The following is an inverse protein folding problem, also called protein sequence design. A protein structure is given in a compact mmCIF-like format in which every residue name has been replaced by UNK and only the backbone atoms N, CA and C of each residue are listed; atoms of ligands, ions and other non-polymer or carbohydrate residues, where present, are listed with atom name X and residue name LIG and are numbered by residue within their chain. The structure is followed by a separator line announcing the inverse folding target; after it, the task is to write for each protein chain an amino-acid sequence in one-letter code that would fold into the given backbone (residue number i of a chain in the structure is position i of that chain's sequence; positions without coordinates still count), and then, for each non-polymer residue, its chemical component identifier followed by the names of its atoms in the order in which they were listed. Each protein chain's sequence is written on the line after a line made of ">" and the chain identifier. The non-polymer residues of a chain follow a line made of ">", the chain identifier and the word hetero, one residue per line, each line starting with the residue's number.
data_IF_785649896126
#
_entry.id   IF_785649896126
#
_cell.length_a   1.000
_cell.length_b   1.000
_cell.length_c   1.000
_cell.angle_alpha   90.00
_cell.angle_beta   90.00
_cell.angle_gamma   90.00
#
_symmetry.space_group_name_H-M   'P 1'
#
loop_
_entity.id
_entity.type
_entity.pdbx_description
1 polymer ?
#
# COMPACT_ATOMS: atom_id res chain seq x y z
N UNK A 1 0.36 -16.27 25.23
CA UNK A 1 0.62 -15.28 25.98
C UNK A 1 0.66 -15.24 27.26
N UNK A 2 1.52 -14.67 28.15
CA UNK A 2 1.12 -14.46 29.54
C UNK A 2 0.37 -13.80 29.68
N UNK A 3 -0.24 -13.63 31.09
CA UNK A 3 -0.95 -12.43 31.51
C UNK A 3 -0.81 -10.91 31.14
N UNK A 4 -1.55 -9.89 31.21
CA UNK A 4 -1.39 -8.76 31.00
C UNK A 4 -0.59 -8.24 32.24
N UNK A 5 0.51 -7.15 31.99
CA UNK A 5 1.89 -6.83 33.41
C UNK A 5 0.92 -5.95 33.82
N UNK A 6 1.28 -6.70 35.51
CA UNK A 6 0.67 -4.72 36.48
C UNK A 6 0.65 -3.84 36.08
N UNK A 7 1.95 -2.95 35.73
CA UNK A 7 2.06 -1.68 35.88
C UNK A 7 1.55 -1.25 34.44
N UNK A 8 0.59 -2.13 33.27
CA UNK A 8 0.04 -2.02 32.16
C UNK A 8 -1.23 -0.76 32.88
N UNK A 9 -1.76 0.77 32.67
CA UNK A 9 -2.53 1.56 32.70
C UNK A 9 -3.53 1.56 32.01
N UNK A 10 -3.37 0.88 30.68
CA UNK A 10 -4.35 1.24 29.56
C UNK A 10 -5.53 0.71 29.82
N UNK A 11 -6.30 1.24 29.12
CA UNK A 11 -8.03 0.38 28.84
C UNK A 11 -8.49 -0.05 28.00
N UNK A 12 -9.53 -0.76 27.60
CA UNK A 12 -9.81 -1.29 26.19
C UNK A 12 -11.38 -0.46 26.25
N UNK A 13 -11.86 0.65 25.43
CA UNK A 13 -12.84 1.28 24.98
C UNK A 13 -13.63 0.85 24.16
N UNK A 14 -14.80 -0.02 24.48
CA UNK A 14 -15.79 -0.40 23.46
C UNK A 14 -16.61 0.89 22.80
N UNK A 15 -17.01 0.56 21.63
CA UNK A 15 -18.06 1.60 20.66
C UNK A 15 -18.61 0.63 19.57
N UNK A 16 -18.56 1.41 18.64
CA UNK A 16 -19.61 0.91 17.24
C UNK A 16 -18.57 -0.51 17.12
N UNK A 17 -19.27 -1.56 16.76
CA UNK A 17 -19.18 -2.91 16.62
C UNK A 17 -17.51 -3.60 16.93
N UNK A 18 -17.53 -3.24 18.58
CA UNK A 18 -16.29 -3.18 19.38
C UNK A 18 -16.58 -3.29 20.69
N UNK A 19 -16.33 -4.82 21.09
CA UNK A 19 -16.77 -4.87 22.66
C UNK A 19 -15.10 -5.47 23.62
N UNK A 20 -15.96 -6.17 24.70
CA UNK A 20 -14.70 -6.96 25.37
C UNK A 20 -14.44 -7.71 24.49
N UNK A 21 -15.45 -8.91 23.98
CA UNK A 21 -14.65 -9.85 23.47
C UNK A 21 -13.05 -9.71 21.90
N UNK A 22 -13.23 -8.13 22.04
CA UNK A 22 -12.10 -7.99 21.20
C UNK A 22 -10.88 -7.92 21.87
N UNK A 23 -10.47 -7.72 23.30
CA UNK A 23 -9.55 -7.71 24.06
C UNK A 23 -8.32 -9.07 24.50
N UNK A 24 -7.72 -9.10 24.34
CA UNK A 24 -6.92 -10.48 24.46
C UNK A 24 -5.59 -10.48 25.23
N UNK A 25 -4.74 -11.24 25.65
CA UNK A 25 -3.26 -10.92 25.82
C UNK A 25 -2.67 -10.18 24.87
N UNK A 26 -3.05 -10.21 24.01
CA UNK A 26 -2.23 -9.68 22.69
C UNK A 26 -2.21 -8.34 22.48
N UNK A 27 -3.50 -7.99 22.32
CA UNK A 27 -4.32 -6.74 22.02
C UNK A 27 -5.23 -6.40 23.70
N UNK A 28 -4.12 -5.76 24.32
CA UNK A 28 -4.12 -4.80 26.05
C UNK A 28 -4.86 -3.93 25.87
N UNK A 29 -5.05 -2.88 25.02
CA UNK A 29 -5.20 -1.60 25.16
C UNK A 29 -5.83 -1.33 24.03
N UNK A 30 -7.07 -0.38 23.55
CA UNK A 30 -7.26 0.30 23.04
C UNK A 30 -8.33 1.05 22.94
N UNK A 31 -8.23 2.47 22.42
CA UNK A 31 -9.00 3.89 22.77
C UNK A 31 -8.74 4.48 20.63
N UNK A 32 -10.08 5.50 21.14
CA UNK A 32 -10.12 5.80 20.20
C UNK A 32 -10.73 7.51 20.55
N UNK A 33 -10.08 8.30 19.43
CA UNK A 33 -9.88 9.44 19.73
C UNK A 33 -10.06 10.42 18.81
N UNK A 34 -11.87 10.75 19.10
CA UNK A 34 -12.43 11.97 17.48
C UNK A 34 -13.11 12.82 18.20
N UNK A 35 -12.28 13.71 18.88
CA UNK A 35 -13.14 15.04 19.74
C UNK A 35 -12.21 15.78 19.01
N UNK A 36 -11.42 15.87 18.35
CA UNK A 36 -11.03 16.85 17.36
C UNK A 36 -11.79 17.37 16.42
N UNK A 37 -12.35 15.89 15.17
CA UNK A 37 -13.29 15.86 14.17
C UNK A 37 -14.41 16.50 14.48
N UNK A 38 -14.80 15.79 15.94
CA UNK A 38 -16.12 16.01 16.21
C UNK A 38 -16.46 17.99 16.31
N UNK A 39 -16.06 18.28 17.07
CA UNK A 39 -15.65 20.04 17.05
C UNK A 39 -15.28 20.39 15.55
N UNK A 40 -14.96 19.90 14.30
CA UNK A 40 -14.73 20.17 13.26
C UNK A 40 -16.05 20.15 12.60
N UNK A 41 -16.72 19.86 13.06
CA UNK A 41 -18.24 19.47 12.31
C UNK A 41 -18.33 17.98 11.61
N UNK A 42 -17.18 16.96 11.88
CA UNK A 42 -17.17 15.95 11.04
C UNK A 42 -17.59 14.98 11.98
N UNK A 43 -19.27 14.60 11.57
CA UNK A 43 -19.29 12.98 11.71
C UNK A 43 -19.15 11.91 11.48
N UNK A 44 -19.11 10.89 12.45
CA UNK A 44 -18.53 9.49 12.05
C UNK A 44 -19.61 8.90 11.33
N UNK A 45 -19.74 8.57 9.62
CA UNK A 45 -20.70 7.89 8.88
C UNK A 45 -21.04 6.47 9.15
N UNK A 46 -21.21 6.04 8.04
CA UNK A 46 -21.29 4.50 7.96
C UNK A 46 -20.16 4.25 7.16
N UNK A 47 -18.93 4.93 6.90
CA UNK A 47 -17.49 5.27 6.57
C UNK A 47 -16.62 5.02 7.32
N UNK A 48 -17.21 4.60 8.38
CA UNK A 48 -16.07 4.34 9.44
C UNK A 48 -16.90 3.55 10.99
N UNK A 49 -16.19 3.58 12.05
CA UNK A 49 -16.49 3.17 13.42
C UNK A 49 -15.62 4.03 14.42
N UNK A 50 -17.34 4.48 15.24
CA UNK A 50 -16.79 5.59 16.43
C UNK A 50 -16.82 4.68 17.74
N UNK A 51 -15.43 3.96 17.46
CA UNK A 51 -14.79 2.97 18.25
C UNK A 51 -13.25 2.63 17.75
N UNK A 52 -12.52 2.08 19.14
CA UNK A 52 -11.22 2.13 18.06
C UNK A 52 -10.99 0.86 16.80
N UNK A 53 -12.48 0.60 16.39
CA UNK A 53 -12.07 -0.66 15.18
C UNK A 53 -11.45 0.19 13.87
N UNK A 54 -10.64 -0.67 13.44
CA UNK A 54 -9.98 -0.31 12.23
C UNK A 54 -11.20 -0.60 10.78
N UNK A 55 -11.45 0.65 9.84
CA UNK A 55 -12.14 0.74 8.94
C UNK A 55 -11.32 0.57 7.81
N UNK A 56 -10.33 1.59 7.67
CA UNK A 56 -9.42 1.55 6.53
C UNK A 56 -8.27 0.54 6.58
N UNK A 57 -7.79 -0.31 7.41
CA UNK A 57 -7.08 -1.50 7.63
C UNK A 57 -5.44 -0.75 7.37
N UNK A 58 -4.81 0.38 7.33
CA UNK A 58 -3.62 0.79 7.88
C UNK A 58 -3.43 0.55 9.12
N UNK A 59 -4.05 0.61 10.12
CA UNK A 59 -3.65 0.34 11.13
C UNK A 59 -3.13 -0.85 11.73
N UNK A 60 -4.17 -2.29 11.17
CA UNK A 60 -4.42 -3.37 11.08
C UNK A 60 -2.95 -3.71 10.30
N UNK A 61 -2.46 -3.38 9.45
CA UNK A 61 -1.54 -3.60 8.74
C UNK A 61 -0.20 -3.28 9.42
N UNK A 62 0.39 -1.92 10.04
CA UNK A 62 1.36 -1.51 10.39
C UNK A 62 1.55 -2.17 12.03
N UNK A 63 0.25 -2.46 12.80
CA UNK A 63 0.73 -3.26 14.14
C UNK A 63 0.74 -4.77 13.79
N UNK A 64 0.64 -5.42 12.93
CA UNK A 64 0.59 -7.11 12.37
C UNK A 64 1.80 -6.94 11.94
N UNK A 65 2.39 -5.73 11.35
CA UNK A 65 3.56 -5.99 10.66
C UNK A 65 4.60 -5.77 12.30
N UNK A 66 4.78 -5.10 13.01
CA UNK A 66 5.05 -4.63 13.75
C UNK A 66 5.19 -6.20 15.50
N UNK A 67 4.14 -6.24 15.78
CA UNK A 67 4.33 -7.25 16.51
C UNK A 67 3.08 -8.09 16.32
N UNK A 68 2.49 -9.17 15.40
CA UNK A 68 1.48 -9.87 14.88
C UNK A 68 2.22 -11.23 15.51
N UNK A 69 1.14 -11.34 15.98
CA UNK A 69 1.52 -13.17 16.40
C UNK A 69 1.76 -13.83 14.97
N UNK A 70 2.40 -15.14 15.31
CA UNK A 70 2.42 -15.77 13.99
C UNK A 70 1.15 -16.27 13.43
N UNK A 71 0.72 -16.36 12.47
CA UNK A 71 -0.04 -16.60 11.31
C UNK A 71 0.22 -17.72 10.10
N UNK A 72 0.14 -19.44 10.08
CA UNK A 72 0.77 -20.28 9.36
C UNK A 72 -0.66 -20.27 8.25
N UNK A 73 0.18 -20.22 6.74
CA UNK A 73 -0.68 -20.05 5.43
C UNK A 73 -1.26 -19.00 5.55
N UNK A 74 -0.21 -17.90 5.81
CA UNK A 74 -1.10 -16.37 5.30
C UNK A 74 0.05 -15.71 4.04
N UNK A 75 -1.09 -15.58 3.12
CA UNK A 75 -0.87 -15.64 1.72
C UNK A 75 -1.83 -14.07 1.42
N UNK A 76 -1.43 -13.40 0.08
CA UNK A 76 -2.10 -12.39 -0.67
C UNK A 76 -2.52 -12.94 -1.89
N UNK A 77 -3.48 -13.52 -1.44
CA UNK A 77 -4.46 -14.13 -3.05
C UNK A 77 -3.34 -15.17 -3.71
N UNK A 78 -2.62 -16.00 -3.04
CA UNK A 78 -1.92 -17.16 -3.73
C UNK A 78 -0.23 -16.24 -3.39
N UNK A 79 0.06 -14.98 -3.68
CA UNK A 79 1.32 -14.28 -3.43
C UNK A 79 1.83 -14.66 -2.06
N UNK A 80 2.99 -14.47 -2.02
CA UNK A 80 3.31 -14.48 -0.61
C UNK A 80 3.21 -15.40 0.31
N UNK A 81 3.08 -16.70 -0.16
CA UNK A 81 2.83 -17.66 0.80
C UNK A 81 3.52 -17.93 2.17
N UNK A 82 3.31 -18.45 2.85
CA UNK A 82 4.08 -18.54 4.25
C UNK A 82 3.94 -18.31 5.66
N UNK A 83 4.48 -18.03 6.56
CA UNK A 83 4.23 -17.66 7.65
C UNK A 83 4.05 -16.43 7.76
N UNK A 84 2.96 -15.24 8.52
CA UNK A 84 3.49 -14.04 8.43
C UNK A 84 3.32 -14.13 10.00
N UNK A 85 4.56 -12.75 10.23
CA UNK A 85 4.77 -12.53 11.94
C UNK A 85 5.49 -11.11 11.94
N UNK A 86 4.90 -10.43 13.28
CA UNK A 86 5.55 -8.96 13.26
C UNK A 86 7.09 -9.52 14.01
N UNK A 87 7.99 -8.14 13.50
CA UNK A 87 9.13 -8.24 14.11
C UNK A 87 9.50 -8.66 15.58
N UNK A 88 8.58 -8.55 16.73
CA UNK A 88 7.83 -8.85 17.70
C UNK A 88 7.18 -9.25 18.05
N UNK A 89 6.61 -10.35 17.95
CA UNK A 89 5.94 -11.30 17.77
C UNK A 89 4.83 -11.87 19.12
N UNK A 90 5.71 -11.58 20.33
CA UNK A 90 5.69 -11.59 21.54
C UNK A 90 5.38 -10.54 22.27
N UNK A 91 5.43 -8.97 21.87
CA UNK A 91 5.34 -8.09 22.33
C UNK A 91 3.76 -7.87 22.25
N UNK A 92 3.26 -7.13 23.71
CA UNK A 92 1.87 -6.63 23.45
C UNK A 92 2.12 -5.67 22.62
N UNK A 93 0.60 -5.23 22.37
CA UNK A 93 -0.31 -4.28 21.54
C UNK A 93 -1.22 -3.43 22.07
N UNK A 94 -1.23 -2.43 21.74
CA UNK A 94 -2.10 -1.26 22.39
C UNK A 94 -2.40 -0.42 21.37
N UNK A 95 -3.64 0.03 20.89
CA UNK A 95 -3.78 0.97 19.39
C UNK A 95 -4.68 2.14 20.20
N UNK A 96 -4.46 3.29 19.44
CA UNK A 96 -4.83 4.59 19.82
C UNK A 96 -5.35 5.17 18.27
N UNK A 97 -6.60 5.12 18.06
CA UNK A 97 -7.10 5.62 16.84
C UNK A 97 -7.49 6.81 17.25
N UNK A 98 -6.66 7.34 15.97
CA UNK A 98 -6.71 9.25 15.86
C UNK A 98 -7.22 9.63 14.75
N UNK A 99 -7.07 8.31 13.76
CA UNK A 99 -7.58 9.27 12.25
C UNK A 99 -8.60 8.28 11.92
N UNK A 100 -9.48 8.80 11.08
CA UNK A 100 -10.91 8.24 10.69
C UNK A 100 -10.85 8.71 9.02
N UNK A 101 -11.84 8.28 8.24
CA UNK A 101 -12.87 8.35 6.80
C UNK A 101 -12.88 9.79 7.18
N UNK A 102 -12.57 10.83 6.16
CA UNK A 102 -12.62 11.88 5.87
C UNK A 102 -12.25 12.65 6.91
N UNK A 103 -11.06 12.57 7.44
CA UNK A 103 -10.52 13.64 8.52
C UNK A 103 -9.78 14.28 7.68
N UNK A 104 -9.61 15.53 8.27
CA UNK A 104 -8.37 16.80 7.64
C UNK A 104 -7.60 16.21 8.21
N UNK A 105 -5.83 16.85 7.61
CA UNK A 105 -4.76 17.20 9.19
C UNK A 105 -5.23 17.92 9.84
N UNK A 106 -6.36 19.15 9.93
CA UNK A 106 -6.31 20.01 11.15
C UNK A 106 -7.19 19.17 12.07
N UNK A 107 -8.43 18.27 11.53
CA UNK A 107 -8.84 17.76 12.56
C UNK A 107 -8.67 16.30 13.00
N UNK A 108 -7.39 15.81 12.96
CA UNK A 108 -6.62 14.87 13.20
C UNK A 108 -5.47 15.64 13.79
N UNK A 109 -5.08 16.44 14.04
CA UNK A 109 -3.71 17.34 15.33
C UNK A 109 -4.38 17.27 16.37
N UNK A 110 -5.30 17.44 17.01
CA UNK A 110 -5.54 17.53 18.32
C UNK A 110 -5.92 16.08 18.85
N UNK A 111 -6.79 15.42 18.46
CA UNK A 111 -6.75 13.81 18.27
C UNK A 111 -5.73 13.03 18.14
N UNK A 112 -4.65 13.33 17.47
CA UNK A 112 -3.29 12.33 17.34
C UNK A 112 -2.53 13.03 18.89
N UNK A 113 -2.41 14.19 19.42
CA UNK A 113 -1.75 15.08 20.12
C UNK A 113 -2.48 14.07 21.72
N UNK A 114 -3.61 13.69 21.67
CA UNK A 114 -4.53 13.25 22.62
C UNK A 114 -3.89 12.01 22.67
N UNK A 115 -4.32 10.81 21.46
CA UNK A 115 -3.85 9.62 21.63
C UNK A 115 -2.12 9.28 22.20
N UNK A 116 -1.67 10.02 21.49
CA UNK A 116 0.35 9.83 22.37
C UNK A 116 0.16 10.42 23.38
N UNK A 117 -0.47 11.52 24.24
CA UNK A 117 -0.57 11.98 25.52
C UNK A 117 -1.43 10.48 26.45
N UNK A 118 -2.26 9.78 25.93
CA UNK A 118 -2.95 8.72 26.48
C UNK A 118 -1.71 7.62 26.52
N UNK A 119 -1.23 7.81 25.60
CA UNK A 119 -0.17 6.50 25.22
C UNK A 119 1.08 6.85 26.64
N UNK A 120 1.37 7.45 26.60
CA UNK A 120 2.45 8.20 27.87
C UNK A 120 1.99 7.85 29.03
N UNK A 121 0.58 7.98 29.03
CA UNK A 121 -0.44 7.75 30.70
C UNK A 121 -0.23 6.18 30.81
N UNK A 122 -1.02 5.69 29.71
CA UNK A 122 -1.02 4.03 29.74
C UNK A 122 0.48 2.86 29.90
N UNK A 123 1.32 3.85 30.18
CA UNK A 123 2.63 3.41 30.02
C UNK A 123 3.50 2.54 28.97
N UNK A 124 3.04 3.02 27.72
CA UNK A 124 3.74 2.44 26.58
C UNK A 124 5.17 2.60 26.45
N UNK A 125 5.85 1.28 25.49
CA UNK A 125 6.97 0.76 26.12
C UNK A 125 7.91 1.48 24.72
N UNK A 126 7.31 1.75 23.67
CA UNK A 126 7.18 2.11 22.60
C UNK A 126 5.79 2.53 21.52
N UNK A 127 6.09 4.05 20.80
CA UNK A 127 5.21 4.35 20.15
C UNK A 127 6.28 4.47 18.40
N UNK A 128 4.62 3.41 17.71
CA UNK A 128 5.04 3.94 16.18
C UNK A 128 4.01 4.40 15.55
N UNK A 129 4.74 5.29 14.77
CA UNK A 129 3.17 6.26 14.20
C UNK A 129 3.66 6.34 12.31
N UNK A 130 2.75 5.47 11.51
CA UNK A 130 2.61 5.57 10.23
C UNK A 130 2.13 6.55 9.83
N UNK A 131 2.58 8.11 10.65
CA UNK A 131 1.94 9.40 10.02
C UNK A 131 2.72 10.57 9.82
N UNK A 132 1.99 11.33 9.13
CA UNK A 132 2.64 12.64 8.71
C UNK A 132 1.89 13.65 8.77
N UNK A 133 1.99 14.66 9.47
CA UNK A 133 1.84 16.22 9.29
C UNK A 133 2.16 17.64 8.39
N UNK A 134 1.88 18.74 8.22
CA UNK A 134 2.17 19.42 7.45
C UNK A 134 3.90 19.53 7.39
N UNK A 135 4.50 20.47 6.87
CA UNK A 135 5.91 20.86 6.76
C UNK A 135 5.67 21.88 7.98
N UNK A 136 5.56 22.09 9.24
CA UNK A 136 5.63 23.14 9.81
C UNK A 136 6.77 22.80 11.09
N UNK A 137 7.00 24.44 11.66
CA UNK A 137 8.14 23.57 12.50
C UNK A 137 7.34 23.24 14.02
N UNK A 138 8.91 22.13 14.86
CA UNK A 138 8.33 20.98 15.81
C UNK A 138 7.32 21.62 16.59
N UNK A 139 7.19 22.97 17.04
CA UNK A 139 6.19 23.46 18.29
C UNK A 139 5.29 23.61 17.58
N UNK A 140 5.01 23.37 16.19
CA UNK A 140 3.54 23.48 15.81
C UNK A 140 2.86 21.97 15.32
N UNK A 141 4.19 21.04 15.25
CA UNK A 141 4.04 20.12 13.87
C UNK A 141 3.42 18.95 15.64
N UNK A 142 2.12 18.71 15.52
CA UNK A 142 1.64 17.50 16.37
C UNK A 142 2.63 16.60 17.11
N UNK A 143 3.03 15.73 15.80
CA UNK A 143 3.67 14.37 16.10
C UNK A 143 5.39 15.36 17.14
N UNK A 144 5.69 15.92 16.62
CA UNK A 144 7.28 16.34 17.16
C UNK A 144 6.88 17.00 18.48
N UNK A 145 5.62 17.84 18.69
CA UNK A 145 5.32 18.01 19.98
C UNK A 145 4.97 16.81 20.91
N UNK A 146 4.48 15.81 20.73
CA UNK A 146 3.54 14.69 21.43
C UNK A 146 5.35 13.65 21.74
N UNK A 147 5.49 13.53 20.29
CA UNK A 147 7.12 12.72 20.39
C UNK A 147 7.69 13.44 21.68
N UNK A 148 8.21 14.64 21.62
CA UNK A 148 9.41 15.38 22.07
C UNK A 148 8.56 14.94 24.00
N UNK A 149 7.49 15.36 24.41
CA UNK A 149 7.04 15.09 25.49
C UNK A 149 6.89 13.04 25.92
N UNK A 150 7.35 12.44 24.94
CA UNK A 150 7.14 11.04 24.85
C UNK A 150 8.54 10.39 25.18
N UNK A 151 9.57 11.09 24.39
CA UNK A 151 10.72 11.05 24.74
C UNK A 151 11.45 11.15 26.28
N UNK A 152 10.73 12.74 26.66
CA UNK A 152 11.16 12.86 28.02
C UNK A 152 10.93 11.71 29.28
N UNK A 153 9.85 10.97 28.28
CA UNK A 153 9.68 9.93 29.58
C UNK A 153 10.03 8.97 29.54
N UNK A 154 11.37 8.80 28.31
CA UNK A 154 11.80 7.45 28.08
C UNK A 154 11.20 6.32 27.27
N UNK A 155 10.52 7.25 26.60
CA UNK A 155 9.87 6.19 25.27
C UNK A 155 10.05 6.09 24.12
N UNK A 156 11.07 5.10 23.00
CA UNK A 156 11.15 5.29 22.17
C UNK A 156 10.03 5.57 20.89
N UNK A 157 10.30 6.65 19.98
CA UNK A 157 9.26 7.01 19.30
C UNK A 157 9.83 6.65 17.83
N UNK A 158 9.27 5.91 16.51
CA UNK A 158 9.81 5.94 15.51
C UNK A 158 8.26 6.51 14.65
N UNK A 159 8.81 6.98 13.50
CA UNK A 159 7.89 7.76 12.46
C UNK A 159 8.73 7.33 11.10
N UNK A 160 7.29 7.20 10.17
CA UNK A 160 7.63 6.87 8.96
C UNK A 160 8.32 8.27 8.16
N UNK A 161 9.06 8.20 7.42
CA UNK A 161 9.96 9.61 6.43
C UNK A 161 8.74 9.84 5.50
N UNK A 162 7.42 9.82 5.25
CA UNK A 162 6.68 10.11 4.13
C UNK A 162 7.09 9.34 3.17
N UNK A 163 5.79 9.42 2.12
CA UNK A 163 5.97 9.20 0.73
C UNK A 163 5.65 10.03 -0.40
N UNK A 164 6.66 10.97 -0.23
CA UNK A 164 6.05 12.23 -0.97
C UNK A 164 7.05 12.50 -2.15
N UNK A 165 7.84 11.60 -2.52
CA UNK A 165 8.36 11.22 -4.55
C UNK A 165 10.18 11.38 -3.46
N UNK A 166 11.19 11.52 -4.71
CA UNK A 166 12.09 11.73 -4.49
C UNK A 166 13.13 12.97 -4.92
N UNK A 167 12.57 14.19 -4.48
CA UNK A 167 12.55 15.20 -4.76
C UNK A 167 13.42 15.58 -3.18
N UNK A 168 14.44 16.30 -3.07
CA UNK A 168 14.74 17.21 -1.84
C UNK A 168 13.79 17.97 -1.13
N UNK A 169 14.19 17.84 0.37
CA UNK A 169 12.50 18.49 1.33
C UNK A 169 11.73 18.02 1.46
N UNK A 170 11.54 16.67 1.39
CA UNK A 170 10.24 15.90 1.42
C UNK A 170 9.92 15.13 2.48
N UNK A 171 10.99 15.15 3.42
CA UNK A 171 10.56 14.47 4.90
C UNK A 171 9.52 14.89 5.70
N UNK A 172 8.53 14.29 6.41
CA UNK A 172 7.80 15.05 7.09
C UNK A 172 7.91 14.77 8.70
N UNK A 173 8.76 13.81 9.27
CA UNK A 173 9.15 13.21 10.69
C UNK A 173 10.89 13.44 10.62
N UNK A 174 11.18 14.87 10.68
CA UNK A 174 11.94 15.48 10.78
C UNK A 174 12.55 15.51 12.23
N UNK A 175 12.06 15.50 12.96
CA UNK A 175 12.34 16.26 14.60
C UNK A 175 13.63 15.23 14.67
N UNK A 176 14.60 15.66 15.67
CA UNK A 176 15.97 14.79 15.92
C UNK A 176 15.60 13.75 17.33
N UNK A 177 14.86 13.92 17.50
CA UNK A 177 14.08 12.75 18.78
C UNK A 177 13.43 11.78 17.93
N UNK A 178 12.92 12.18 17.05
CA UNK A 178 11.91 11.00 16.18
C UNK A 178 13.22 10.03 15.47
N UNK A 179 12.75 8.54 15.79
CA UNK A 179 13.75 7.55 14.72
C UNK A 179 12.99 7.78 13.34
N UNK A 180 13.53 7.97 12.51
CA UNK A 180 13.05 8.26 11.28
C UNK A 180 13.24 7.23 10.50
N UNK A 181 12.37 6.53 10.03
CA UNK A 181 11.65 5.20 9.12
C UNK A 181 12.18 5.56 7.61
N UNK A 182 12.61 4.88 6.85
CA UNK A 182 12.60 5.36 5.29
C UNK A 182 12.30 3.74 5.09
N UNK A 183 11.58 3.83 3.65
CA UNK A 183 11.53 2.52 3.07
C UNK A 183 12.40 1.86 1.85
N UNK A 184 13.07 0.69 1.75
CA UNK A 184 13.60 -0.30 0.99
C UNK A 184 12.64 -1.42 0.19
N UNK A 185 12.96 -1.93 -0.57
CA UNK A 185 12.66 -2.91 -0.95
C UNK A 185 13.35 -3.60 -0.36
N UNK A 186 12.45 -5.14 -0.60
CA UNK A 186 13.07 -6.43 -0.34
C UNK A 186 13.82 -7.71 -1.25
N UNK A 187 14.07 -8.45 -1.13
CA UNK A 187 14.88 -9.81 -2.34
C UNK A 187 13.54 -10.41 -2.64
N UNK A 188 12.25 -10.33 -2.50
CA UNK A 188 11.22 -10.68 -2.91
C UNK A 188 10.66 -9.62 -3.88
N UNK A 189 9.56 -10.33 -5.18
CA UNK A 189 9.29 -9.60 -5.97
C UNK A 189 7.81 -10.31 -6.35
N UNK A 190 7.02 -9.76 -7.08
CA UNK A 190 5.67 -10.12 -7.48
C UNK A 190 5.50 -10.51 -8.59
N UNK A 191 5.54 -11.89 -9.00
CA UNK A 191 5.42 -11.40 -10.88
C UNK A 191 4.77 -11.96 -12.00
N UNK A 192 4.35 -11.66 -12.95
CA UNK A 192 3.39 -12.31 -13.91
C UNK A 192 4.38 -12.80 -14.56
N UNK A 193 4.57 -13.98 -15.63
CA UNK A 193 5.37 -13.98 -16.85
C UNK A 193 3.97 -14.05 -18.22
N UNK A 194 4.58 -13.10 -19.07
CA UNK A 194 4.33 -12.91 -20.12
C UNK A 194 5.16 -13.86 -21.41
N UNK A 195 4.07 -14.66 -22.17
CA UNK A 195 4.93 -15.40 -23.07
C UNK A 195 4.20 -15.36 -24.23
N UNK A 196 5.47 -14.67 -25.22
CA UNK A 196 4.88 -14.45 -26.73
C UNK A 196 5.32 -15.62 -26.99
N UNK A 197 3.68 -15.77 -28.57
CA UNK A 197 3.61 -16.70 -29.71
C UNK A 197 4.45 -18.23 -29.42
N UNK A 198 3.10 -18.78 -27.90
CA UNK A 198 3.35 -20.17 -27.93
C UNK A 198 5.00 -20.60 -27.35
N UNK A 199 5.56 -19.85 -26.47
CA UNK A 199 6.85 -19.82 -26.15
C UNK A 199 7.73 -19.87 -26.73
N UNK A 200 7.93 -18.84 -27.61
CA UNK A 200 9.14 -18.33 -28.51
C UNK A 200 9.88 -17.04 -27.59
N UNK A 201 9.02 -16.28 -26.15
CA UNK A 201 10.07 -15.68 -25.84
C UNK A 201 9.02 -15.45 -24.45
N UNK A 202 9.35 -15.82 -23.26
CA UNK A 202 9.33 -15.08 -21.76
C UNK A 202 9.91 -13.74 -21.14
N UNK A 203 8.53 -12.94 -21.03
CA UNK A 203 9.38 -11.82 -20.19
C UNK A 203 8.23 -11.95 -19.31
N UNK A 204 9.28 -11.57 -18.02
CA UNK A 204 9.16 -11.30 -16.41
C UNK A 204 8.71 -9.73 -16.41
N UNK A 205 7.05 -9.72 -15.76
CA UNK A 205 6.64 -8.59 -16.10
C UNK A 205 6.27 -8.47 -14.43
N UNK A 206 5.77 -7.33 -14.08
CA UNK A 206 5.66 -6.93 -12.35
C UNK A 206 4.46 -6.67 -11.95
N UNK A 207 3.77 -7.39 -10.95
CA UNK A 207 2.58 -7.37 -10.78
C UNK A 207 1.56 -7.52 -9.69
N UNK A 208 0.90 -7.40 -9.17
CA UNK A 208 -0.01 -8.28 -7.90
C UNK A 208 -1.37 -7.84 -8.30
N UNK A 209 -1.99 -8.77 -9.38
CA UNK A 209 -3.32 -8.89 -9.69
C UNK A 209 -3.69 -10.11 -8.91
N UNK A 210 -5.10 -9.96 -8.06
CA UNK A 210 -5.64 -10.92 -6.94
C UNK A 210 -6.44 -12.23 -7.79
N UNK A 211 -6.78 -12.37 -8.52
CA UNK A 211 -6.75 -13.66 -9.25
C UNK A 211 -6.29 -14.50 -9.68
N UNK A 212 -6.19 -16.01 -9.48
CA UNK A 212 -5.29 -17.04 -9.91
C UNK A 212 -6.02 -16.84 -11.60
N UNK A 213 -5.73 -16.32 -12.54
CA UNK A 213 -5.50 -16.08 -13.91
C UNK A 213 -4.88 -16.73 -14.86
N UNK A 214 -5.13 -17.63 -15.60
CA UNK A 214 -4.31 -18.11 -16.99
C UNK A 214 -4.86 -17.55 -18.35
N UNK A 215 -4.39 -16.58 -18.68
CA UNK A 215 -4.71 -16.02 -20.15
C UNK A 215 -3.54 -16.44 -20.69
N UNK A 216 -4.81 -17.49 -21.89
CA UNK A 216 -3.59 -18.23 -23.06
C UNK A 216 -4.23 -17.92 -24.49
N UNK A 217 -3.61 -17.69 -24.97
CA UNK A 217 -3.81 -17.83 -26.95
C UNK A 217 -4.69 -16.58 -27.44
N UNK A 218 -4.21 -15.38 -25.93
CA UNK A 218 -5.56 -14.31 -26.60
C UNK A 218 -4.26 -13.34 -27.25
N UNK A 219 -5.02 -12.51 -28.61
CA UNK A 219 -5.09 -11.63 -29.47
C UNK A 219 -4.21 -10.50 -28.94
N UNK A 220 -3.34 -9.91 -28.82
CA UNK A 220 -2.20 -8.54 -28.82
C UNK A 220 -2.70 -7.72 -29.44
N UNK A 221 -3.03 -6.71 -28.97
CA UNK A 221 -3.50 -5.04 -29.87
C UNK A 221 -2.05 -4.38 -29.55
N UNK A 222 -1.79 -3.16 -30.45
CA UNK A 222 -0.39 -2.17 -30.59
C UNK A 222 -1.39 -1.46 -31.11
N UNK A 223 -1.59 -0.28 -30.95
CA UNK A 223 -2.00 1.39 -31.24
C UNK A 223 -0.76 1.64 -32.05
N UNK A 224 -0.18 0.42 -33.34
CA UNK A 224 0.66 0.81 -33.73
C UNK A 224 0.27 2.49 -34.77
N UNK A 225 1.03 3.07 -35.06
CA UNK A 225 1.40 4.31 -35.91
C UNK A 225 0.71 5.24 -35.50
N UNK A 226 -0.42 5.73 -34.31
CA UNK A 226 -1.36 6.45 -33.80
C UNK A 226 -0.77 7.15 -33.02
N UNK A 227 -0.62 8.30 -32.55
CA UNK A 227 0.02 9.25 -31.84
C UNK A 227 -0.93 8.65 -29.95
N UNK A 228 -2.22 8.44 -29.91
CA UNK A 228 -2.81 8.60 -28.73
C UNK A 228 -3.02 6.78 -28.31
N UNK A 229 -3.45 6.11 -29.00
CA UNK A 229 -3.43 4.59 -29.24
C UNK A 229 -2.41 3.84 -28.78
N UNK A 230 -1.20 4.11 -29.11
CA UNK A 230 -0.10 3.52 -28.65
C UNK A 230 0.22 3.91 -27.22
N UNK A 231 -0.57 4.91 -26.83
CA UNK A 231 -0.14 5.27 -25.15
C UNK A 231 -1.58 5.02 -24.39
N UNK A 232 -2.47 4.30 -24.97
CA UNK A 232 -3.61 4.03 -24.40
C UNK A 232 -4.24 4.97 -23.50
N UNK A 233 -4.58 6.62 -23.97
CA UNK A 233 -4.21 7.76 -23.96
C UNK A 233 -6.07 7.74 -23.66
N UNK A 234 -6.62 8.85 -22.94
CA UNK A 234 -8.21 8.86 -22.48
C UNK A 234 -8.88 9.00 -23.68
N UNK A 235 -10.12 8.05 -23.64
CA UNK A 235 -11.08 7.90 -25.00
C UNK A 235 -10.29 7.90 -26.43
N UNK A 236 -9.33 7.23 -26.87
CA UNK A 236 -8.14 6.97 -27.78
C UNK A 236 -8.48 5.70 -28.41
N UNK A 237 -8.47 4.43 -27.28
CA UNK A 237 -9.16 3.04 -27.85
C UNK A 237 -10.95 3.03 -28.76
N UNK A 238 -10.67 2.51 -29.42
CA UNK A 238 -12.03 2.13 -29.91
C UNK A 238 -12.18 0.68 -29.41
N UNK A 239 -13.57 0.11 -29.00
CA UNK A 239 -13.72 -0.72 -28.52
C UNK A 239 -13.91 -2.14 -29.50
N UNK A 240 -14.16 -1.57 -30.67
CA UNK A 240 -13.88 -2.48 -31.75
C UNK A 240 -12.61 -3.40 -31.86
N UNK A 241 -11.68 -2.42 -31.96
CA UNK A 241 -10.06 -2.96 -32.33
C UNK A 241 -9.55 -3.72 -30.86
N UNK A 242 -10.19 -3.55 -29.75
CA UNK A 242 -9.58 -4.39 -28.57
C UNK A 242 -10.35 -5.33 -27.97
N UNK A 243 -11.77 -5.34 -28.19
CA UNK A 243 -12.63 -6.08 -27.71
C UNK A 243 -11.94 -7.77 -27.35
N UNK A 244 -11.99 -8.14 -26.45
CA UNK A 244 -11.55 -9.33 -26.15
C UNK A 244 -10.11 -9.90 -26.48
N UNK A 245 -8.93 -8.68 -26.58
CA UNK A 245 -7.57 -8.54 -26.49
C UNK A 245 -6.76 -8.30 -25.67
N UNK A 246 -5.63 -8.20 -25.46
CA UNK A 246 -4.76 -8.03 -24.99
C UNK A 246 -4.03 -6.12 -25.18
N UNK A 247 -4.14 -5.68 -24.58
CA UNK A 247 -3.34 -4.26 -25.26
C UNK A 247 -1.96 -3.47 -24.42
N UNK A 248 -1.46 -3.78 -25.34
CA UNK A 248 -0.13 -3.11 -24.99
C UNK A 248 -0.26 -1.05 -25.26
N UNK A 249 0.14 -0.77 -23.91
CA UNK A 249 0.51 0.36 -23.65
C UNK A 249 2.24 1.33 -23.63
N UNK A 250 2.34 2.36 -24.26
CA UNK A 250 3.31 2.30 -24.00
C UNK A 250 3.57 3.48 -22.75
N UNK A 251 4.28 3.37 -22.22
CA UNK A 251 5.33 4.35 -21.05
C UNK A 251 5.21 5.96 -21.79
N UNK A 252 4.24 6.65 -21.16
CA UNK A 252 3.90 8.43 -20.82
C UNK A 252 4.07 8.71 -19.54
N UNK A 253 4.76 10.15 -19.52
CA UNK A 253 5.35 10.85 -18.48
C UNK A 253 3.87 11.46 -18.03
N UNK A 254 3.17 11.04 -18.91
CA UNK A 254 1.30 12.39 -18.36
C UNK A 254 0.74 10.98 -17.80
N UNK A 255 0.96 9.99 -17.80
CA UNK A 255 0.15 8.93 -18.32
C UNK A 255 0.33 8.25 -16.56
N UNK A 256 -0.35 7.89 -15.95
CA UNK A 256 -0.33 6.67 -14.74
C UNK A 256 -1.01 5.34 -14.83
N UNK A 257 -0.51 4.74 -14.23
CA UNK A 257 -1.58 3.13 -14.06
C UNK A 257 -2.89 3.34 -14.15
N UNK A 258 -3.42 4.11 -13.14
CA UNK A 258 -4.70 4.62 -13.03
C UNK A 258 -5.29 5.06 -14.17
N UNK A 259 -4.60 5.89 -15.08
CA UNK A 259 -5.26 6.65 -16.33
C UNK A 259 -5.66 4.81 -17.06
N UNK A 260 -4.81 4.18 -17.30
CA UNK A 260 -4.64 3.06 -17.91
C UNK A 260 -6.04 2.52 -17.87
N UNK A 261 -5.97 2.16 -16.70
CA UNK A 261 -7.13 1.51 -16.01
C UNK A 261 -8.21 2.10 -16.56
N UNK A 262 -8.79 3.19 -16.42
CA UNK A 262 -9.94 4.22 -16.43
C UNK A 262 -10.39 3.82 -17.76
N UNK A 263 -9.49 3.93 -18.92
CA UNK A 263 -9.91 3.91 -20.37
C UNK A 263 -10.09 2.42 -20.57
N UNK A 264 -9.02 1.53 -20.30
CA UNK A 264 -9.16 0.19 -20.87
C UNK A 264 -10.72 -0.65 -19.55
N UNK A 265 -11.01 -0.26 -18.76
CA UNK A 265 -11.81 -0.98 -18.50
C UNK A 265 -13.44 -0.41 -19.13
N UNK A 266 -12.99 0.34 -20.35
CA UNK A 266 -14.65 0.61 -21.18
C UNK A 266 -14.19 0.03 -22.43
N UNK A 267 -13.51 -0.74 -22.51
CA UNK A 267 -13.33 -1.09 -24.08
C UNK A 267 -13.44 -2.19 -24.32
N UNK A 268 -13.90 -3.03 -23.24
CA UNK A 268 -14.09 -4.77 -23.20
C UNK A 268 -12.40 -5.17 -24.06
N UNK A 269 -11.53 -4.88 -23.27
CA UNK A 269 -10.07 -5.82 -23.57
C UNK A 269 -10.53 -6.63 -22.00
N UNK A 270 -9.35 -7.97 -22.14
CA UNK A 270 -9.24 -8.88 -21.37
C UNK A 270 -8.11 -8.80 -20.16
N UNK A 271 -6.96 -7.70 -20.50
CA UNK A 271 -5.80 -7.40 -20.32
C UNK A 271 -5.28 -6.36 -20.51
N UNK A 272 -4.13 -5.93 -20.01
CA UNK A 272 -3.16 -5.01 -20.82
C UNK A 272 -1.77 -4.76 -20.08
N UNK A 273 -0.92 -4.78 -20.80
CA UNK A 273 1.11 -4.72 -20.76
C UNK A 273 0.99 -3.04 -20.63
N UNK A 274 1.64 -2.74 -20.15
CA UNK A 274 2.06 -1.90 -19.68
C UNK A 274 4.00 -1.69 -19.74
N UNK A 275 4.41 -0.79 -21.02
CA UNK A 275 5.74 -0.58 -20.17
C UNK A 275 5.84 0.40 -19.46
N UNK A 276 6.61 0.39 -18.43
CA UNK A 276 6.84 1.36 -17.22
C UNK A 276 8.15 1.44 -16.79
N UNK A 277 8.60 2.84 -16.50
CA UNK A 277 9.81 2.42 -15.33
C UNK A 277 9.64 2.82 -14.46
N UNK A 278 8.03 3.76 -14.43
CA UNK A 278 7.51 4.14 -12.98
C UNK A 278 7.77 3.07 -11.87
N UNK A 279 8.46 3.27 -10.76
CA UNK A 279 8.75 2.79 -9.72
C UNK A 279 7.13 3.63 -8.73
N UNK A 280 6.19 4.08 -8.87
CA UNK A 280 5.01 4.27 -8.74
C UNK A 280 4.51 3.03 -8.79
N UNK A 281 3.98 2.78 -7.29
CA UNK A 281 3.61 1.51 -6.35
C UNK A 281 2.23 0.92 -7.14
N UNK A 282 2.20 -0.71 -7.77
CA UNK A 282 1.28 -1.46 -8.30
C UNK A 282 0.18 -1.31 -6.93
N UNK A 283 -0.35 -0.57 -6.52
CA UNK A 283 -1.22 -0.94 -5.46
C UNK A 283 -2.32 -2.02 -5.68
N UNK A 284 -2.49 -2.80 -5.01
CA UNK A 284 -3.13 -4.41 -5.35
C UNK A 284 -4.43 -3.79 -5.55
N UNK A 285 -4.75 -2.78 -4.57
CA UNK A 285 -6.50 -2.31 -4.60
C UNK A 285 -6.84 -1.64 -6.47
N UNK A 286 -5.82 -1.18 -7.20
CA UNK A 286 -5.89 -0.55 -8.32
C UNK A 286 -6.34 -1.71 -9.21
N UNK A 287 -6.23 -2.57 -9.28
CA UNK A 287 -6.17 -3.63 -10.42
C UNK A 287 -7.80 -4.95 -9.90
N UNK A 288 -8.35 -4.19 -10.58
CA UNK A 288 -9.96 -5.58 -10.89
C UNK A 288 -9.91 -5.85 -12.00
N UNK A 289 -8.87 -5.55 -12.72
CA UNK A 289 -8.41 -5.99 -14.51
C UNK A 289 -6.96 -6.36 -14.52
N UNK A 290 -7.14 -7.38 -15.15
CA UNK A 290 -5.54 -8.09 -15.87
C UNK A 290 -4.79 -7.19 -16.16
N UNK A 291 -3.64 -6.78 -15.76
CA UNK A 291 -2.44 -5.80 -15.84
C UNK A 291 -1.33 -6.26 -15.72
N UNK A 292 0.19 -6.45 -17.02
CA UNK A 292 1.05 -6.81 -16.19
C UNK A 292 2.18 -5.48 -16.88
N UNK A 293 2.40 -5.12 -15.57
CA UNK A 293 4.03 -3.86 -15.50
C UNK A 293 5.40 -4.83 -16.26
N UNK A 294 5.47 -4.14 -17.07
CA UNK A 294 7.38 -4.70 -18.11
C UNK A 294 8.17 -3.29 -18.44
N UNK A 295 9.51 -3.43 -18.42
CA UNK A 295 10.25 -3.08 -18.76
C UNK A 295 10.12 -1.94 -20.28
N UNK A 296 11.20 -0.59 -20.23
CA UNK A 296 10.80 -0.09 -21.53
C UNK A 296 11.30 -1.25 -22.46
N UNK A 297 12.71 -1.91 -22.37
CA UNK A 297 13.25 -2.76 -23.20
C UNK A 297 12.55 -3.70 -23.19
N UNK A 298 11.85 -4.49 -22.79
CA UNK A 298 10.53 -5.54 -22.56
C UNK A 298 9.78 -4.59 -23.37
N UNK A 299 9.11 -4.08 -23.26
CA UNK A 299 8.27 -3.13 -24.20
C UNK A 299 8.65 -3.17 -25.73
N UNK A 300 9.90 -2.95 -26.30
CA UNK A 300 10.36 -3.00 -27.10
C UNK A 300 10.28 -4.32 -28.07
N UNK A 301 10.84 -5.16 -27.24
CA UNK A 301 10.41 -6.77 -27.59
C UNK A 301 9.01 -6.83 -27.72
N UNK A 302 7.86 -6.88 -27.23
CA UNK A 302 6.86 -7.07 -27.63
C UNK A 302 6.36 -6.10 -28.43
N UNK A 303 6.76 -4.85 -29.05
CA UNK A 303 6.42 -4.19 -30.14
C UNK A 303 7.00 -5.14 -31.30
N UNK A 304 8.26 -5.01 -30.87
CA UNK A 304 9.03 -6.67 -32.74
C UNK A 304 8.43 -7.34 -32.96
N UNK A 305 7.95 -8.02 -31.79
CA UNK A 305 7.01 -9.47 -32.05
C UNK A 305 5.90 -9.18 -32.78
N UNK A 306 5.10 -7.65 -32.13
CA UNK A 306 3.91 -7.59 -32.78
C UNK A 306 4.20 -7.35 -34.16
N UNK A 307 5.06 -6.97 -34.48
CA UNK A 307 5.42 -6.09 -35.96
C UNK A 307 5.82 -7.09 -37.05
N UNK A 308 6.35 -8.27 -36.91
CA UNK A 308 6.94 -9.67 -37.06
C UNK A 308 5.39 -10.62 -37.44
N UNK A 309 4.73 -11.23 -36.85
CA UNK A 309 3.98 -11.86 -36.28
C UNK A 309 2.79 -11.78 -36.89
N UNK A 310 2.23 -12.88 -37.89
CA UNK A 310 0.87 -12.74 -38.00
C UNK A 310 -0.21 -13.03 -37.43
N UNK A 311 -0.80 -12.60 -36.89
CA UNK A 311 -1.63 -13.04 -35.53
C UNK A 311 -1.29 -13.02 -34.26
N UNK A 312 -0.46 -11.51 -33.77
CA UNK A 312 0.15 -11.77 -32.71
C UNK A 312 -0.51 -12.35 -31.38
N UNK A 313 -0.36 -13.13 -30.65
CA UNK A 313 -0.61 -13.80 -29.46
C UNK A 313 0.20 -13.97 -28.39
N UNK A 314 -0.84 -13.99 -26.80
CA UNK A 314 -0.18 -13.65 -26.01
C UNK A 314 -0.72 -14.89 -24.22
N UNK A 315 0.75 -15.52 -23.91
CA UNK A 315 -0.35 -16.45 -22.35
C UNK A 315 0.60 -15.37 -21.47
N UNK A 316 -0.54 -15.09 -20.25
CA UNK A 316 -0.21 -14.65 -19.21
C UNK A 316 -0.72 -15.69 -18.02
N UNK A 317 0.38 -15.98 -17.30
CA UNK A 317 0.32 -16.81 -15.77
C UNK A 317 0.41 -15.31 -14.34
N UNK A 318 -0.47 -15.47 -14.01
CA UNK A 318 -0.28 -14.76 -12.48
C UNK A 318 0.57 -15.18 -10.88
N UNK A 319 0.21 -15.01 -10.13
CA UNK A 319 0.29 -15.23 -9.04
C UNK A 319 2.10 -15.65 -8.82
N UNK A 320 2.73 -15.55 -9.56
CA UNK A 320 4.37 -15.99 -9.26
C UNK A 320 4.92 -15.14 -8.09
N UNK A 321 5.62 -15.69 -7.28
CA UNK A 321 6.22 -14.77 -5.95
C UNK A 321 7.75 -15.58 -6.41
N UNK A 322 8.64 -14.33 -6.48
CA UNK A 322 10.03 -14.41 -6.83
C UNK A 322 10.67 -14.30 -5.38
N UNK A 323 11.71 -15.23 -5.26
CA UNK A 323 12.33 -14.92 -4.02
C UNK A 323 13.92 -14.34 -4.86
N UNK A 324 14.96 -13.85 -3.87
CA UNK A 324 15.67 -13.41 -4.04
C UNK A 324 16.54 -12.91 -5.41
N UNK A 325 15.37 -11.49 -5.70
CA UNK A 325 15.55 -10.91 -6.60
C UNK A 325 16.42 -9.77 -6.58
N UNK A 326 17.09 -9.42 -7.64
CA UNK A 326 18.69 -8.40 -7.67
C UNK A 326 18.19 -7.41 -8.15
N UNK A 327 18.31 -6.04 -7.65
CA UNK A 327 19.25 -5.77 -6.25
C UNK A 327 18.59 -6.11 -5.24
N UNK A 328 18.93 -6.51 -4.09
CA UNK A 328 18.39 -6.74 -2.94
C UNK A 328 17.66 -5.34 -2.26
N UNK A 329 18.50 -4.60 -2.26
CA UNK A 329 17.78 -3.47 -1.71
C UNK A 329 17.68 -2.22 -2.38
N UNK A 330 17.01 -1.19 -2.79
CA UNK A 330 17.04 -0.03 -3.22
C UNK A 330 15.62 0.31 -2.63
N UNK A 331 16.34 1.96 -1.89
CA UNK A 331 15.26 3.12 -1.59
C UNK A 331 14.31 3.26 -2.05
N UNK A 332 13.45 3.12 -1.47
CA UNK A 332 11.57 3.35 -2.30
C UNK A 332 11.01 4.83 -1.58
N UNK A 333 10.33 5.42 -2.93
CA UNK A 333 9.63 6.40 -2.72
C UNK A 333 8.14 6.80 -2.30
N UNK A 334 8.07 5.63 -2.32
CA UNK A 334 6.19 5.37 -1.84
C UNK A 334 6.59 3.98 -1.18
N UNK A 335 5.73 3.74 -0.14
CA UNK A 335 4.94 2.68 0.33
C UNK A 335 3.51 3.10 0.65
N UNK A 336 2.89 2.39 0.14
CA UNK A 336 1.67 2.10 0.33
C UNK A 336 0.38 3.81 0.81
N UNK A 337 0.05 4.08 -0.50
CA UNK A 337 -1.22 5.12 -0.25
C UNK A 337 -2.31 4.56 -0.43
#
# INVERSE_FOLDING_TARGET
>A
MPPVPEWWRGACEIGTMFNTSNYNRKLIGTRSFSKGRKQAGLTIGSDDYDSPRDYFGHGSHTSSTAVGSQVIDAQYFGYAKGIAMGMASRARLAMYKVVFSNDTLESATSDTLAGMNQAIVDGVDLMSLSLGFGFDPFFHNPISLGAFATVEKGIFVACSAANNGLDAYNIMNGAPWITMVWAGTLNRDYSALLTLGKGISTIKGTLVYHVNLYISGVPLYYGHGDKYNKYCSNKSLDPKDVIGKIVLCEFNKDSTIAFHRTELNKTGAVGAIIATNSTQSLSPFVFTFPFVGISLSDGEKVKEYFGKTIQPTVDITFQNTVLDAKPRHKWLSSLLK
#
